data_IF_989717941363
#
_entry.id   IF_989717941363
#
_cell.length_a   1.000
_cell.length_b   1.000
_cell.length_c   1.000
_cell.angle_alpha   90.00
_cell.angle_beta   90.00
_cell.angle_gamma   90.00
#
_symmetry.space_group_name_H-M   'P 1'
#
loop_
_entity.id
_entity.type
_entity.pdbx_description
1 polymer ?
#
# COMPACT_ATOMS: atom_id res chain seq x y z
N UNK A 1 -11.76 76.15 11.56
CA UNK A 1 -11.99 75.30 10.48
C UNK A 1 -10.81 74.34 10.58
N UNK A 2 -10.69 73.33 11.62
CA UNK A 2 -9.49 72.49 11.90
C UNK A 2 -9.97 70.74 11.36
N UNK A 3 -9.20 70.61 10.24
CA UNK A 3 -9.06 69.99 9.48
C UNK A 3 -8.43 68.79 10.29
N UNK A 4 -8.95 67.50 10.59
CA UNK A 4 -8.42 66.54 11.32
C UNK A 4 -7.56 65.42 10.07
N UNK A 5 -6.73 65.09 10.21
CA UNK A 5 -5.94 64.09 9.37
C UNK A 5 -6.07 62.54 10.23
N UNK A 6 -7.12 61.89 9.70
CA UNK A 6 -6.35 60.44 10.18
C UNK A 6 -5.73 60.00 9.21
N UNK A 7 -4.86 59.26 10.07
CA UNK A 7 -3.39 58.64 9.82
C UNK A 7 -3.81 57.05 10.49
N UNK A 8 -4.16 56.36 9.26
CA UNK A 8 -4.34 54.87 8.96
C UNK A 8 -3.47 54.27 8.64
N UNK A 9 -2.17 53.40 10.16
CA UNK A 9 -1.30 52.71 9.93
C UNK A 9 -2.03 51.57 9.84
N UNK A 10 -1.59 51.31 8.67
CA UNK A 10 -1.50 49.62 8.14
C UNK A 10 -0.68 48.79 8.96
N UNK A 11 -1.26 47.55 10.17
CA UNK A 11 -0.40 47.06 10.44
C UNK A 11 -0.13 45.65 10.14
N UNK A 12 1.15 45.58 9.37
CA UNK A 12 1.73 44.56 8.32
C UNK A 12 1.85 43.50 9.45
N UNK A 13 1.14 42.54 9.57
CA UNK A 13 1.61 40.90 10.20
C UNK A 13 2.40 40.45 9.30
N UNK A 14 3.64 40.22 9.86
CA UNK A 14 4.58 39.13 9.16
C UNK A 14 3.93 38.06 8.97
N UNK A 15 3.14 37.86 7.65
CA UNK A 15 2.78 36.15 7.33
C UNK A 15 4.36 35.23 7.79
N UNK A 16 4.00 34.96 8.84
CA UNK A 16 5.78 33.83 8.87
C UNK A 16 5.40 32.20 8.05
N UNK A 17 5.36 32.23 6.98
CA UNK A 17 5.52 30.99 6.28
C UNK A 17 6.61 29.79 6.94
N UNK A 18 5.44 29.11 7.97
CA UNK A 18 6.61 27.88 7.91
C UNK A 18 6.52 27.28 6.92
N UNK A 19 7.51 26.58 6.77
CA UNK A 19 7.60 25.88 5.94
C UNK A 19 7.49 24.33 6.62
N UNK A 20 6.33 23.92 5.38
CA UNK A 20 5.62 22.66 5.51
C UNK A 20 7.12 21.63 6.18
N UNK A 21 7.28 20.97 7.17
CA UNK A 21 8.04 20.25 7.06
C UNK A 21 8.25 18.84 5.98
N UNK A 22 9.17 18.33 5.55
CA UNK A 22 9.38 17.88 4.31
C UNK A 22 9.67 16.23 4.26
N UNK A 23 9.43 15.22 3.80
CA UNK A 23 9.69 13.84 4.12
C UNK A 23 10.65 13.33 2.81
N UNK A 24 11.37 12.11 3.57
CA UNK A 24 11.76 10.96 2.36
C UNK A 24 11.38 9.81 2.79
N UNK A 25 11.16 9.31 1.73
CA UNK A 25 10.40 7.81 2.27
C UNK A 25 11.23 7.11 1.05
N UNK A 26 11.97 5.50 1.33
CA UNK A 26 13.04 5.12 0.85
C UNK A 26 12.17 3.43 0.33
N UNK A 27 10.84 3.18 0.94
CA UNK A 27 10.60 1.65 -0.04
C UNK A 27 9.64 1.85 -0.44
N UNK A 28 8.99 1.15 -1.09
CA UNK A 28 7.48 1.28 -1.99
C UNK A 28 6.19 1.46 -1.01
N UNK A 29 6.34 0.65 0.75
CA UNK A 29 5.04 0.72 1.32
C UNK A 29 5.16 2.26 2.09
N UNK A 30 6.34 2.54 2.29
CA UNK A 30 6.33 4.19 2.68
C UNK A 30 5.67 5.03 1.28
N UNK A 31 6.44 4.84 0.38
CA UNK A 31 5.79 5.74 -0.57
C UNK A 31 4.40 5.72 -0.98
N UNK A 32 4.14 4.55 -1.11
CA UNK A 32 2.52 4.75 -0.96
C UNK A 32 1.42 5.42 -0.09
N UNK A 33 1.83 4.92 1.44
CA UNK A 33 1.41 5.67 3.14
C UNK A 33 1.71 6.93 2.66
N UNK A 34 2.76 7.57 2.12
CA UNK A 34 3.20 8.83 2.17
C UNK A 34 2.47 9.76 1.09
N UNK A 35 2.26 9.05 0.08
CA UNK A 35 1.58 9.49 -0.96
C UNK A 35 0.24 9.77 -0.41
N UNK A 36 -0.41 8.69 -0.18
CA UNK A 36 -1.93 9.06 0.56
C UNK A 36 -2.05 9.63 1.60
N UNK A 37 -1.24 10.00 2.50
CA UNK A 37 -1.21 10.78 4.15
C UNK A 37 -0.97 12.09 3.48
N UNK A 38 0.16 12.61 3.12
CA UNK A 38 1.30 14.37 3.36
C UNK A 38 0.59 14.89 1.70
N UNK A 39 0.74 16.10 2.06
CA UNK A 39 0.40 16.83 1.02
C UNK A 39 1.57 16.72 0.03
N UNK A 40 1.53 17.08 -1.41
CA UNK A 40 2.34 17.09 -2.41
C UNK A 40 3.31 17.75 -1.76
N UNK A 41 2.99 19.19 -1.30
CA UNK A 41 4.59 19.94 -0.79
C UNK A 41 5.76 18.86 -0.06
N UNK A 42 5.03 18.59 1.00
CA UNK A 42 5.85 17.80 1.54
C UNK A 42 6.82 16.58 1.52
N UNK A 43 6.46 16.42 0.12
CA UNK A 43 6.94 15.00 -0.33
C UNK A 43 8.33 15.43 -0.84
N UNK A 44 9.16 15.01 -0.11
CA UNK A 44 10.79 15.83 -0.72
C UNK A 44 11.70 14.83 -1.47
N UNK A 45 11.65 13.74 -1.79
CA UNK A 45 12.14 12.28 -2.63
C UNK A 45 11.19 10.82 -2.13
N UNK A 46 10.83 10.00 -2.94
CA UNK A 46 10.78 8.89 -2.92
C UNK A 46 11.65 7.62 -3.43
N UNK A 47 11.29 6.65 -3.42
CA UNK A 47 12.66 5.79 -3.55
C UNK A 47 11.83 5.55 -5.20
N UNK A 48 12.60 4.84 -6.22
CA UNK A 48 12.31 4.75 -7.76
C UNK A 48 10.80 3.98 -7.85
N UNK A 49 10.60 3.30 -7.30
CA UNK A 49 9.25 2.30 -6.77
C UNK A 49 7.78 3.58 -6.91
N UNK A 50 8.53 4.88 -6.60
CA UNK A 50 7.11 6.06 -6.86
C UNK A 50 6.66 5.96 -7.68
N UNK A 51 7.23 6.28 -9.03
CA UNK A 51 7.00 6.36 -10.40
C UNK A 51 6.46 4.68 -11.07
N UNK A 52 6.33 3.88 -10.71
CA UNK A 52 5.66 2.78 -11.56
C UNK A 52 4.36 2.76 -11.18
N UNK A 53 3.41 2.74 -12.14
CA UNK A 53 1.67 2.82 -12.20
C UNK A 53 1.72 1.01 -11.62
N UNK A 54 2.32 -0.13 -11.91
CA UNK A 54 2.24 -1.37 -11.77
C UNK A 54 2.79 -1.36 -10.16
N UNK A 55 3.43 -0.66 -9.18
CA UNK A 55 3.76 -0.93 -8.00
C UNK A 55 3.12 -0.19 -7.26
N UNK A 56 2.64 1.32 -7.36
CA UNK A 56 2.05 2.65 -6.58
C UNK A 56 0.51 2.18 -7.15
N UNK A 57 -0.35 2.39 -5.70
CA UNK A 57 -1.87 2.87 -6.01
C UNK A 57 -2.46 3.73 -6.72
N UNK A 58 -3.22 4.27 -6.46
CA UNK A 58 -3.56 5.83 -7.51
C UNK A 58 -3.37 7.22 -7.51
N UNK A 59 -1.96 7.15 -6.32
CA UNK A 59 -1.13 8.35 -6.55
C UNK A 59 -0.22 8.26 -6.66
N UNK A 60 0.38 8.51 -7.89
CA UNK A 60 2.05 8.75 -8.61
C UNK A 60 2.27 10.11 -8.49
N UNK A 61 3.80 10.24 -7.84
CA UNK A 61 4.24 11.24 -7.63
C UNK A 61 5.32 11.49 -8.71
N UNK A 62 5.26 11.62 -9.92
CA UNK A 62 6.10 11.69 -11.06
C UNK A 62 6.83 12.88 -11.13
N UNK A 63 6.84 14.13 -10.59
CA UNK A 63 7.23 15.18 -10.60
C UNK A 63 8.64 15.04 -9.11
N UNK A 64 8.27 14.28 -7.89
CA UNK A 64 9.58 14.21 -7.21
C UNK A 64 10.58 13.41 -7.69
N UNK A 65 11.66 13.81 -6.68
CA UNK A 65 12.88 13.11 -7.16
C UNK A 65 13.02 12.04 -6.48
N UNK A 66 13.42 10.82 -7.04
CA UNK A 66 13.75 9.23 -7.01
C UNK A 66 15.45 8.87 -6.13
N UNK A 67 14.80 8.40 -4.92
CA UNK A 67 16.69 8.49 -4.43
C UNK A 67 16.45 6.52 -4.05
N UNK A 68 17.51 5.95 -4.30
CA UNK A 68 18.19 4.89 -4.09
C UNK A 68 18.59 5.29 -2.05
N UNK A 69 18.06 3.69 -1.76
CA UNK A 69 18.64 3.87 -0.26
C UNK A 69 20.32 3.78 -0.02
N UNK A 70 20.95 4.44 -0.39
CA UNK A 70 22.35 4.62 -0.16
C UNK A 70 22.67 6.14 0.23
N UNK A 71 23.95 5.99 0.94
CA UNK A 71 24.29 7.56 2.10
C UNK A 71 24.53 8.50 1.08
N UNK A 72 25.47 8.44 0.01
CA UNK A 72 25.54 9.43 -1.17
C UNK A 72 24.10 10.06 -1.64
N UNK A 73 23.19 9.13 -1.67
CA UNK A 73 22.05 9.67 -2.48
C UNK A 73 21.14 10.46 -1.16
N UNK A 74 21.22 10.31 0.20
CA UNK A 74 20.53 11.03 1.00
C UNK A 74 21.59 12.09 1.81
N UNK A 75 22.87 12.93 1.30
CA UNK A 75 23.13 13.51 1.86
C UNK A 75 22.56 15.33 1.36
N UNK A 76 21.75 15.28 0.40
CA UNK A 76 21.14 16.71 0.35
C UNK A 76 19.81 16.72 0.80
N UNK A 77 19.59 15.45 1.45
CA UNK A 77 18.05 15.50 2.64
C UNK A 77 18.45 15.50 4.26
N UNK A 78 19.50 15.83 4.47
CA UNK A 78 20.11 15.75 5.77
C UNK A 78 18.97 16.61 6.66
N UNK A 79 18.85 17.57 6.29
CA UNK A 79 17.67 18.70 6.69
C UNK A 79 16.24 17.99 6.64
N UNK A 80 16.00 17.04 6.34
CA UNK A 80 14.68 16.50 5.88
C UNK A 80 14.32 15.16 6.42
N UNK A 81 13.11 14.96 6.77
CA UNK A 81 12.69 13.96 7.97
C UNK A 81 12.43 12.61 6.94
N UNK A 82 13.65 11.88 7.44
CA UNK A 82 13.49 10.20 6.40
C UNK A 82 13.46 9.53 7.25
N UNK A 83 11.67 8.67 6.35
CA UNK A 83 10.91 7.78 7.01
C UNK A 83 11.98 6.41 6.48
N UNK A 84 12.46 5.60 7.69
CA UNK A 84 13.43 4.53 7.24
C UNK A 84 12.78 3.18 8.30
N UNK A 85 12.64 2.56 7.41
CA UNK A 85 12.47 0.96 7.97
C UNK A 85 14.04 0.36 8.67
N UNK A 86 14.19 0.45 9.62
CA UNK A 86 15.43 0.32 10.96
C UNK A 86 15.74 -0.83 10.69
N UNK A 87 15.17 -1.73 10.33
CA UNK A 87 15.37 -3.81 10.09
C UNK A 87 15.85 -3.61 8.53
N UNK A 88 15.35 -3.45 7.57
CA UNK A 88 15.81 -3.46 6.49
C UNK A 88 17.63 -2.71 6.23
N UNK A 89 17.50 -1.27 6.83
CA UNK A 89 18.66 -0.80 6.49
C UNK A 89 19.79 -0.27 7.90
N UNK A 90 19.62 -1.57 8.71
CA UNK A 90 20.43 -0.83 10.07
C UNK A 90 22.06 -0.29 9.96
N UNK A 91 22.57 -0.46 8.76
CA UNK A 91 24.07 0.23 8.84
C UNK A 91 23.47 1.59 7.81
N UNK A 92 23.14 1.72 7.25
CA UNK A 92 22.80 2.97 6.36
C UNK A 92 22.02 4.32 7.57
N UNK A 93 21.42 3.44 8.53
CA UNK A 93 20.61 4.27 9.83
C UNK A 93 21.86 5.17 10.60
N UNK A 94 22.93 3.94 10.83
CA UNK A 94 24.10 4.31 12.01
C UNK A 94 24.68 5.63 11.25
N UNK A 95 25.00 5.30 9.71
CA UNK A 95 25.81 6.34 9.11
C UNK A 95 25.28 7.82 9.48
N UNK A 96 23.92 7.78 8.78
CA UNK A 96 22.91 8.69 8.76
C UNK A 96 22.92 9.49 10.40
N UNK A 97 22.78 8.62 11.37
CA UNK A 97 22.59 8.85 12.56
C UNK A 97 23.95 10.03 13.13
N UNK A 98 24.99 9.51 12.71
CA UNK A 98 26.49 10.23 12.63
C UNK A 98 26.73 11.49 11.87
N UNK A 99 25.92 11.59 10.97
CA UNK A 99 25.88 12.86 10.14
C UNK A 99 24.51 13.87 10.24
N UNK A 100 23.59 13.78 11.94
CA UNK A 100 22.62 14.31 12.26
C UNK A 100 21.96 14.34 11.39
N UNK A 101 21.40 13.22 10.46
CA UNK A 101 19.91 13.44 9.87
C UNK A 101 18.86 13.15 10.75
N UNK A 102 17.98 13.74 10.63
CA UNK A 102 16.48 13.49 10.94
C UNK A 102 15.71 12.15 10.46
N UNK A 103 15.94 11.44 11.37
CA UNK A 103 15.14 10.08 10.79
C UNK A 103 13.82 9.91 11.75
N UNK A 104 13.19 9.64 10.80
CA UNK A 104 11.71 8.79 11.94
C UNK A 104 11.74 7.51 11.71
N UNK A 105 12.05 6.91 12.28
CA UNK A 105 12.41 5.08 12.25
C UNK A 105 10.41 4.61 12.30
N UNK A 106 10.26 3.81 10.99
CA UNK A 106 8.53 4.02 10.83
C UNK A 106 8.95 1.66 10.26
N UNK A 107 7.42 1.34 10.77
CA UNK A 107 7.71 -0.27 10.66
C UNK A 107 6.79 0.09 9.51
N UNK A 108 7.21 -0.36 7.97
CA UNK A 108 6.09 -0.09 6.70
C UNK A 108 6.04 -1.52 6.20
N UNK A 109 6.11 -2.21 7.28
CA UNK A 109 5.93 -3.71 7.05
C UNK A 109 4.53 -4.25 8.13
N UNK A 110 3.69 -3.75 8.34
CA UNK A 110 2.56 -4.02 9.95
C UNK A 110 2.19 -5.45 9.47
N UNK A 111 2.11 -6.36 10.40
CA UNK A 111 1.22 -7.64 10.82
C UNK A 111 -0.07 -8.10 10.81
N UNK A 112 -0.55 -6.60 11.12
CA UNK A 112 -1.87 -6.49 11.85
C UNK A 112 -3.10 -5.21 11.02
N UNK A 113 -4.06 -5.19 10.98
CA UNK A 113 -5.12 -4.12 10.33
C UNK A 113 -4.27 -2.97 11.75
N UNK A 114 -4.41 -3.38 12.93
CA UNK A 114 -4.03 -2.41 14.21
C UNK A 114 -3.21 -1.80 13.77
N UNK A 115 -1.89 -2.54 13.77
CA UNK A 115 -0.50 -1.67 13.11
C UNK A 115 -0.57 -1.20 12.02
N UNK A 116 -1.39 -1.63 11.60
CA UNK A 116 -1.01 -0.67 10.06
C UNK A 116 -2.23 0.77 10.42
N UNK A 117 -2.83 0.74 11.29
CA UNK A 117 -3.59 1.79 11.49
C UNK A 117 -3.01 2.83 12.13
N UNK A 118 -2.49 2.32 13.57
CA UNK A 118 -1.22 2.92 14.47
C UNK A 118 -0.05 3.42 13.11
N UNK A 119 0.14 3.09 12.86
CA UNK A 119 1.21 3.54 11.61
C UNK A 119 0.25 4.82 10.68
N UNK A 120 -0.69 4.74 10.28
CA UNK A 120 -1.57 5.39 9.21
C UNK A 120 -1.45 6.78 10.61
N UNK A 121 -1.92 6.81 11.81
CA UNK A 121 -2.33 7.40 12.34
C UNK A 121 -1.07 8.14 12.73
N UNK A 122 0.30 7.95 13.10
CA UNK A 122 1.51 8.00 13.14
C UNK A 122 2.07 9.06 12.32
N UNK A 123 2.06 8.84 10.99
CA UNK A 123 1.87 9.41 9.46
C UNK A 123 1.30 10.45 9.60
N UNK A 124 -0.14 10.64 9.88
CA UNK A 124 -1.14 11.54 9.87
C UNK A 124 -0.50 12.78 11.08
N UNK A 125 0.03 12.53 11.78
CA UNK A 125 0.53 13.35 12.79
C UNK A 125 1.57 14.27 12.85
N UNK A 126 2.64 13.34 12.12
CA UNK A 126 3.98 13.75 11.63
C UNK A 126 3.73 15.05 10.55
N UNK A 127 2.12 14.67 9.16
CA UNK A 127 2.21 15.26 8.29
C UNK A 127 1.28 16.41 8.83
N UNK A 128 0.62 16.08 10.26
CA UNK A 128 -0.44 17.43 10.36
C UNK A 128 -1.76 17.81 9.61
N UNK A 129 -1.77 16.07 8.96
CA UNK A 129 -2.77 15.75 8.32
C UNK A 129 -3.88 14.38 9.00
N UNK A 130 -3.95 14.92 10.46
CA UNK A 130 -4.80 13.97 11.17
C UNK A 130 -6.27 13.81 11.49
N UNK A 131 -6.91 14.65 10.77
CA UNK A 131 -8.38 15.03 10.16
C UNK A 131 -8.33 13.93 8.97
N UNK A 132 -7.33 13.83 7.98
CA UNK A 132 -7.47 13.08 6.66
C UNK A 132 -7.95 11.94 7.37
N UNK A 133 -6.42 11.27 7.90
CA UNK A 133 -5.80 9.94 8.36
C UNK A 133 -7.27 9.08 9.69
N UNK A 134 -7.92 10.35 9.83
CA UNK A 134 -9.42 9.40 10.81
C UNK A 134 -10.24 9.09 9.85
N UNK A 135 -10.75 10.01 8.95
CA UNK A 135 -11.22 9.71 7.86
C UNK A 135 -10.89 8.75 6.67
N UNK A 136 -9.84 7.98 6.45
CA UNK A 136 -9.12 7.15 5.88
C UNK A 136 -9.46 5.63 6.60
N UNK A 137 -8.99 5.56 7.65
CA UNK A 137 -8.96 4.79 8.19
C UNK A 137 -10.39 4.27 8.75
N UNK A 138 -11.49 5.36 9.29
CA UNK A 138 -12.98 5.35 9.34
C UNK A 138 -13.36 4.56 8.09
N UNK A 139 -13.42 4.88 6.96
CA UNK A 139 -13.71 4.39 5.65
C UNK A 139 -13.05 3.01 5.69
N UNK A 140 -11.95 2.43 6.16
CA UNK A 140 -11.55 1.21 5.91
C UNK A 140 -12.10 0.58 7.07
N UNK A 141 -12.58 0.96 8.02
CA UNK A 141 -13.37 -0.18 9.02
C UNK A 141 -14.90 -0.58 8.88
N UNK A 142 -15.25 1.01 7.83
CA UNK A 142 -16.47 0.63 7.29
C UNK A 142 -16.53 -0.30 5.83
N UNK A 143 -15.96 -0.89 5.42
CA UNK A 143 -15.51 -1.88 4.17
C UNK A 143 -15.46 -3.26 4.71
N UNK A 144 -15.07 -3.35 6.30
CA UNK A 144 -15.20 -4.63 6.85
C UNK A 144 -16.44 -5.27 6.92
N UNK A 145 -17.77 -4.52 6.95
CA UNK A 145 -18.98 -4.85 7.41
C UNK A 145 -19.89 -4.79 5.49
N UNK A 146 -19.03 -4.40 4.79
CA UNK A 146 -19.54 -4.22 3.74
C UNK A 146 -19.71 -5.12 2.85
N UNK A 147 -18.50 -5.43 2.68
CA UNK A 147 -17.98 -6.58 1.64
C UNK A 147 -18.18 -8.22 1.73
N UNK A 148 -19.36 -8.29 1.52
CA UNK A 148 -19.49 -9.80 2.28
C UNK A 148 -19.95 -10.86 0.82
N UNK A 149 -18.88 -12.00 0.85
CA UNK A 149 -19.76 -13.00 -0.95
C UNK A 149 -20.44 -14.23 -0.20
N UNK A 150 -19.76 -14.40 0.81
CA UNK A 150 -20.20 -15.53 1.94
C UNK A 150 -19.39 -17.22 1.24
N UNK A 151 -18.43 -16.95 0.47
CA UNK A 151 -17.69 -18.11 -0.61
C UNK A 151 -16.67 -18.98 0.45
N UNK A 152 -17.13 -20.11 0.51
CA UNK A 152 -15.63 -20.60 0.41
C UNK A 152 -14.61 -21.44 -0.05
N UNK A 153 -13.93 -21.70 0.32
CA UNK A 153 -12.51 -22.67 0.13
C UNK A 153 -12.38 -21.93 -1.33
N UNK A 154 -11.47 -20.72 -0.62
CA UNK A 154 -10.89 -19.82 -1.68
C UNK A 154 -9.81 -20.44 -1.93
N UNK A 155 -9.10 -20.36 -3.58
CA UNK A 155 -7.08 -20.59 -3.72
C UNK A 155 -7.40 -18.92 -4.38
N UNK A 156 -6.03 -19.08 -3.75
CA UNK A 156 -5.26 -17.27 -4.12
C UNK A 156 -3.99 -17.57 -5.24
N UNK A 157 -4.33 -17.34 -6.55
CA UNK A 157 -3.14 -18.16 -6.94
C UNK A 157 -2.35 -16.46 -7.59
N UNK A 158 -1.22 -16.18 -7.58
CA UNK A 158 -0.46 -14.92 -8.12
C UNK A 158 0.30 -15.54 -9.58
N UNK A 159 0.06 -14.56 -10.61
CA UNK A 159 0.83 -14.93 -11.42
C UNK A 159 2.48 -15.60 -12.15
N UNK A 160 2.77 -15.53 -10.87
CA UNK A 160 3.95 -16.42 -10.55
C UNK A 160 3.65 -18.08 -10.26
N UNK A 161 2.42 -18.46 -10.51
CA UNK A 161 2.05 -19.46 -9.97
C UNK A 161 2.56 -20.16 -8.45
N UNK A 162 2.30 -19.07 -7.55
CA UNK A 162 2.61 -19.01 -6.17
C UNK A 162 1.49 -18.96 -5.24
N UNK A 163 0.88 -20.41 -4.79
CA UNK A 163 -0.45 -20.00 -3.40
C UNK A 163 0.27 -18.71 -2.45
N UNK A 164 -0.98 -17.63 -2.46
CA UNK A 164 -0.74 -16.65 -1.57
C UNK A 164 -1.23 -17.15 -0.35
N UNK A 165 -1.28 -17.41 0.73
CA UNK A 165 -1.47 -17.46 1.87
C UNK A 165 -1.01 -17.06 3.41
N UNK A 166 0.29 -16.85 3.06
CA UNK A 166 1.07 -16.37 4.55
C UNK A 166 0.88 -14.83 4.90
N UNK A 167 0.98 -14.05 4.07
CA UNK A 167 1.04 -12.48 4.52
C UNK A 167 0.28 -11.79 4.87
N UNK A 168 0.14 -10.86 5.51
CA UNK A 168 -1.23 -10.55 6.32
C UNK A 168 -2.44 -9.85 5.48
N UNK A 169 -1.83 -9.22 4.07
CA UNK A 169 -2.82 -8.88 3.17
C UNK A 169 -3.91 -9.71 2.77
N UNK A 170 -3.07 -11.39 2.45
CA UNK A 170 -4.18 -12.24 2.03
C UNK A 170 -5.46 -12.84 2.97
N UNK A 171 -4.59 -13.20 4.50
CA UNK A 171 -6.19 -13.05 5.45
C UNK A 171 -7.08 -11.89 5.46
N UNK A 172 -6.46 -10.74 5.29
CA UNK A 172 -7.43 -9.70 5.47
C UNK A 172 -8.00 -9.91 4.52
N UNK A 173 -7.60 -9.81 3.16
CA UNK A 173 -8.66 -10.13 1.95
C UNK A 173 -9.96 -10.59 1.77
N UNK A 174 -9.44 -12.27 2.45
CA UNK A 174 -10.39 -12.75 2.94
C UNK A 174 -11.29 -12.58 3.53
N UNK A 175 -10.76 -11.71 4.51
CA UNK A 175 -11.99 -11.40 5.68
C UNK A 175 -12.62 -10.80 5.52
N UNK A 176 -12.13 -9.28 4.64
CA UNK A 176 -12.58 -8.40 4.25
C UNK A 176 -14.11 -8.99 2.77
N UNK A 177 -14.15 -9.97 2.26
CA UNK A 177 -14.59 -10.25 1.46
C UNK A 177 -15.76 -11.61 2.00
N UNK A 178 -15.58 -11.61 3.34
CA UNK A 178 -16.52 -12.88 4.09
C UNK A 178 -16.31 -14.71 3.03
N UNK A 179 -15.04 -14.74 2.93
CA UNK A 179 -14.42 -16.20 2.44
C UNK A 179 -13.46 -16.33 3.21
N UNK A 180 -13.48 -17.55 3.14
CA UNK A 180 -12.84 -18.92 3.84
C UNK A 180 -11.71 -19.53 2.91
N UNK A 181 -10.25 -19.79 3.12
CA UNK A 181 -9.31 -20.53 2.52
C UNK A 181 -9.73 -21.96 2.29
N UNK A 182 -9.32 -22.50 1.66
CA UNK A 182 -9.10 -24.37 0.91
C UNK A 182 -9.05 -24.88 2.56
N UNK A 183 -9.77 -25.63 2.85
CA UNK A 183 -9.65 -26.91 3.63
C UNK A 183 -8.61 -27.56 4.36
N UNK A 184 -8.10 -27.96 2.90
CA UNK A 184 -6.34 -28.50 2.90
C UNK A 184 -5.45 -27.70 2.27
N UNK A 185 -4.67 -26.72 3.55
CA UNK A 185 -3.68 -25.32 2.84
C UNK A 185 -2.90 -25.42 1.55
N UNK A 186 -2.96 -25.36 0.79
CA UNK A 186 -1.88 -25.33 -0.45
C UNK A 186 -0.63 -24.53 -0.19
N UNK A 187 0.57 -24.94 -0.41
CA UNK A 187 2.08 -24.48 -0.19
C UNK A 187 2.30 -24.08 -1.20
N UNK A 188 3.52 -22.94 -1.84
CA UNK A 188 4.46 -22.98 -2.37
C UNK A 188 5.02 -25.04 -2.64
N UNK A 189 5.35 -25.02 -1.77
CA UNK A 189 6.21 -26.24 -1.28
C UNK A 189 5.62 -27.43 -1.72
N UNK A 190 4.42 -27.28 -1.54
CA UNK A 190 3.30 -28.39 -1.93
C UNK A 190 2.78 -28.71 -2.96
N UNK A 191 2.52 -26.79 -4.17
CA UNK A 191 1.24 -27.23 -5.11
C UNK A 191 1.86 -27.57 -5.85
N UNK A 192 1.23 -28.02 -6.65
CA UNK A 192 0.93 -28.96 -8.02
C UNK A 192 -0.60 -28.47 -8.80
N UNK A 193 -0.96 -28.31 -10.05
CA UNK A 193 -2.18 -28.38 -10.53
C UNK A 193 -2.89 -29.67 -10.11
N UNK A 194 -2.28 -31.02 -10.21
CA UNK A 194 -2.93 -32.08 -9.59
C UNK A 194 -3.86 -31.94 -8.40
N UNK A 195 -2.86 -31.42 -6.90
CA UNK A 195 -3.39 -31.00 -5.81
C UNK A 195 -4.58 -29.77 -5.82
N UNK A 196 -4.58 -28.72 -6.74
CA UNK A 196 -5.49 -28.09 -6.89
C UNK A 196 -6.78 -28.98 -7.46
N UNK A 197 -6.78 -29.59 -8.51
CA UNK A 197 -7.95 -29.88 -9.19
C UNK A 197 -8.43 -31.25 -8.06
N UNK A 198 -7.89 -31.82 -7.42
CA UNK A 198 -8.15 -32.43 -6.28
C UNK A 198 -8.84 -31.54 -4.82
N UNK A 199 -8.12 -30.48 -4.90
CA UNK A 199 -9.27 -29.78 -3.53
C UNK A 199 -10.17 -29.12 -3.79
N UNK A 200 -10.20 -29.46 -5.76
CA UNK A 200 -11.58 -28.83 -5.49
C UNK A 200 -11.87 -27.07 -5.62
N UNK A 201 -11.42 -26.02 -5.24
CA UNK A 201 -11.57 -25.23 -4.68
C UNK A 201 -12.96 -24.34 -5.63
N UNK A 202 -13.57 -23.63 -4.89
CA UNK A 202 -14.87 -23.30 -5.10
C UNK A 202 -14.48 -21.42 -5.57
N UNK A 203 -13.78 -21.16 -5.70
CA UNK A 203 -13.63 -19.73 -5.70
C UNK A 203 -11.99 -19.70 -5.81
N UNK A 204 -11.45 -18.60 -7.29
CA UNK A 204 -9.96 -18.64 -7.52
C UNK A 204 -10.14 -16.99 -7.12
N UNK A 205 -9.32 -16.49 -6.75
CA UNK A 205 -8.98 -15.16 -7.02
C UNK A 205 -7.42 -15.15 -7.27
N UNK A 206 -7.14 -14.46 -8.66
CA UNK A 206 -6.08 -14.42 -9.02
C UNK A 206 -5.37 -12.94 -9.77
N UNK A 207 -4.13 -12.82 -8.81
CA UNK A 207 -3.29 -11.90 -8.60
C UNK A 207 -2.33 -11.85 -9.49
N UNK A 208 -2.83 -10.77 -10.33
CA UNK A 208 -2.29 -10.66 -12.37
C UNK A 208 -2.49 -9.44 -12.70
N UNK A 209 -1.25 -9.22 -13.32
CA UNK A 209 -0.66 -7.74 -13.79
C UNK A 209 -1.04 -7.78 -14.99
N UNK A 210 -1.09 -8.90 -16.37
CA UNK A 210 -1.30 -8.98 -17.11
C UNK A 210 -0.87 -8.56 -18.46
N UNK A 211 0.52 -7.87 -18.16
CA UNK A 211 1.25 -6.75 -19.05
C UNK A 211 2.62 -7.64 -19.74
N UNK A 212 3.14 -8.92 -19.06
CA UNK A 212 3.79 -9.80 -20.23
C UNK A 212 3.24 -11.34 -20.64
N UNK A 213 4.22 -11.99 -21.09
CA UNK A 213 4.08 -13.48 -21.57
C UNK A 213 4.97 -13.58 -19.92
N UNK A 214 4.22 -14.26 -18.87
CA UNK A 214 5.10 -15.09 -18.02
C UNK A 214 5.24 -16.71 -18.22
N UNK A 215 6.31 -17.42 -18.29
CA UNK A 215 6.15 -18.83 -18.49
C UNK A 215 5.37 -19.24 -16.79
N UNK A 216 5.81 -18.68 -16.05
CA UNK A 216 5.13 -18.70 -14.59
C UNK A 216 2.91 -18.25 -14.36
N UNK A 217 2.99 -18.05 -15.17
CA UNK A 217 1.49 -17.69 -15.11
C UNK A 217 0.93 -18.61 -16.57
N UNK A 218 1.88 -19.67 -16.90
CA UNK A 218 0.95 -20.36 -17.97
C UNK A 218 0.30 -21.31 -17.02
N UNK A 219 0.64 -21.71 -15.93
CA UNK A 219 -0.45 -22.43 -14.59
C UNK A 219 -2.09 -22.17 -14.85
N UNK A 220 -1.80 -20.49 -15.36
CA UNK A 220 -2.83 -20.03 -14.50
C UNK A 220 -3.69 -20.05 -16.08
N UNK A 221 -3.40 -20.47 -17.19
CA UNK A 221 -4.40 -20.60 -18.34
C UNK A 221 -4.07 -22.53 -18.84
N UNK A 222 -3.61 -22.98 -17.79
CA UNK A 222 -4.03 -24.32 -17.96
C UNK A 222 -4.97 -24.95 -17.97
N UNK A 223 -5.71 -25.67 -19.69
CA UNK A 223 -6.75 -26.02 -19.63
C UNK A 223 -7.44 -26.71 -18.48
N UNK A 224 -7.29 -27.82 -17.92
CA UNK A 224 -7.72 -28.22 -16.48
C UNK A 224 -8.09 -26.82 -15.64
N UNK A 225 -7.82 -25.96 -15.13
CA UNK A 225 -7.22 -25.03 -14.37
C UNK A 225 -8.94 -24.09 -14.78
N UNK A 226 -8.53 -23.84 -16.30
CA UNK A 226 -9.81 -22.96 -16.97
C UNK A 226 -11.07 -23.91 -16.65
N UNK A 227 -11.35 -25.13 -16.88
CA UNK A 227 -12.35 -25.74 -16.82
C UNK A 227 -12.84 -26.00 -15.76
N UNK A 228 -11.84 -26.34 -14.69
CA UNK A 228 -12.17 -26.03 -13.18
C UNK A 228 -13.14 -24.73 -12.73
N UNK A 229 -12.69 -23.52 -13.50
CA UNK A 229 -13.44 -22.45 -12.92
C UNK A 229 -14.41 -22.13 -13.70
N UNK A 230 -14.20 -22.53 -14.83
CA UNK A 230 -15.79 -22.35 -15.99
C UNK A 230 -17.15 -21.79 -14.93
N UNK A 231 -17.50 -22.24 -14.35
CA UNK A 231 -18.98 -21.87 -13.77
C UNK A 231 -18.48 -21.41 -12.23
N UNK A 232 -17.47 -21.38 -12.00
CA UNK A 232 -16.96 -20.70 -10.32
C UNK A 232 -17.18 -19.39 -10.06
N UNK A 233 -17.02 -18.57 -9.51
CA UNK A 233 -16.58 -17.40 -9.06
C UNK A 233 -14.99 -17.28 -9.24
N UNK A 234 -14.49 -16.56 -10.37
CA UNK A 234 -13.15 -16.23 -10.37
C UNK A 234 -13.59 -14.83 -10.47
N UNK A 235 -12.60 -14.39 -10.04
CA UNK A 235 -11.39 -12.72 -9.61
C UNK A 235 -10.39 -12.56 -9.97
N UNK A 236 -10.13 -11.39 -10.30
CA UNK A 236 -8.64 -10.87 -10.96
C UNK A 236 -8.70 -9.56 -10.36
N UNK A 237 -7.44 -9.40 -9.29
CA UNK A 237 -7.25 -7.98 -9.42
C UNK A 237 -5.29 -7.84 -9.86
N UNK A 238 -5.13 -6.58 -9.89
CA UNK A 238 -3.51 -6.31 -10.02
C UNK A 238 -2.86 -6.39 -9.02
N UNK A 239 -1.25 -7.08 -9.09
CA UNK A 239 -0.44 -6.93 -7.75
C UNK A 239 -0.20 -5.83 -7.23
N UNK A 240 -0.33 -4.69 -7.41
CA UNK A 240 -0.81 -3.67 -6.71
C UNK A 240 -1.33 -3.72 -5.25
N UNK A 241 -2.17 -4.26 -5.32
CA UNK A 241 -2.88 -4.08 -4.30
C UNK A 241 -2.53 -5.39 -2.82
N UNK A 242 -1.77 -6.12 -3.08
CA UNK A 242 -1.20 -6.98 -2.27
C UNK A 242 0.89 -6.90 -2.25
N UNK A 243 1.27 -6.09 -2.87
CA UNK A 243 2.26 -5.81 -2.35
C UNK A 243 2.69 -5.36 -1.35
N UNK A 244 2.10 -4.54 -0.57
CA UNK A 244 2.24 -4.32 0.97
C UNK A 244 0.72 -3.88 2.21
N UNK A 245 1.39 -4.34 2.81
CA UNK A 245 -0.26 -4.43 3.84
C UNK A 245 0.13 -3.20 4.14
N UNK A 246 -1.21 -2.96 3.48
CA UNK A 246 -1.60 -1.45 3.38
C UNK A 246 -3.04 -1.22 3.23
N UNK A 247 -3.52 0.30 2.99
CA UNK A 247 -5.11 0.46 2.62
C UNK A 247 -5.38 0.10 0.96
N UNK A 248 -4.09 -0.25 0.26
CA UNK A 248 -4.40 -1.22 -1.28
C UNK A 248 -5.47 -2.68 -1.19
N UNK A 249 -4.99 -3.25 0.16
CA UNK A 249 -5.68 -4.31 0.57
C UNK A 249 -7.02 -4.72 0.35
N UNK A 250 -7.55 -3.14 0.88
CA UNK A 250 -9.03 -2.66 1.25
C UNK A 250 -9.30 -2.18 -0.47
N UNK A 251 -9.03 -1.59 -1.07
CA UNK A 251 -9.25 -1.05 -2.76
C UNK A 251 -9.38 -2.77 -3.69
N UNK A 252 -8.54 -3.84 -3.20
CA UNK A 252 -9.00 -4.86 -3.78
C UNK A 252 -9.91 -5.51 -3.30
N UNK A 253 -9.96 -5.74 -2.23
CA UNK A 253 -11.49 -6.13 -1.69
C UNK A 253 -12.83 -4.96 -2.66
N UNK A 254 -12.52 -4.32 -2.55
CA UNK A 254 -14.05 -3.75 -3.34
C UNK A 254 -14.16 -4.09 -4.85
N UNK A 255 -12.68 -4.07 -5.03
CA UNK A 255 -12.63 -4.27 -6.88
C UNK A 255 -13.42 -6.12 -7.08
N UNK A 256 -12.71 -6.33 -6.05
CA UNK A 256 -13.30 -8.31 -6.49
C UNK A 256 -14.80 -8.21 -6.12
N UNK A 257 -15.13 -7.42 -4.52
CA UNK A 257 -16.76 -7.30 -4.58
C UNK A 257 -17.32 -6.90 -5.87
N UNK A 258 -17.14 -5.95 -6.41
CA UNK A 258 -17.67 -5.20 -7.51
C UNK A 258 -17.76 -6.06 -8.84
N UNK A 259 -16.64 -7.23 -9.18
CA UNK A 259 -16.58 -7.85 -10.22
C UNK A 259 -17.81 -9.32 -9.84
N UNK A 260 -17.92 -9.31 -8.64
CA UNK A 260 -18.96 -10.71 -8.38
C UNK A 260 -20.62 -10.17 -8.52
N UNK A 261 -20.67 -8.54 -8.44
CA UNK A 261 -21.95 -8.15 -8.68
C UNK A 261 -22.34 -8.21 -10.50
N UNK A 262 -21.35 -8.68 -11.21
CA UNK A 262 -21.81 -8.44 -12.17
C UNK A 262 -21.50 -9.87 -13.32
N UNK A 263 -21.13 -11.07 -12.17
CA UNK A 263 -21.46 -12.36 -12.79
C UNK A 263 -22.53 -12.80 -11.87
#
# INVERSE_FOLDING_TARGET
MQKTRLILTALFLPLTSYASEQFVSLTLCSDRLLSEIARPEQIAAQSPYSKNPLMMLDKLNVDKPTLEPKLTALLPYLDKTLLINETFYPQLVADLKKLGAKIEPINDTPQTAEELFALILHLGKLTGNETHVKSLIDKLKLQDSRLNLSLTDTLILSDTGIVETYTPQYPTLLNLLGLTPLKTPLTAQNFSLEKVLRAEPNVLIEINDQQSYNEQAELLKHPLLQNLFKNRPHFRIPMKYTYCFDHGVWQGAEKIYKQSRIQ
#
